data_IF_723907300075
#
_entry.id   IF_723907300075
#
_cell.length_a   1.000
_cell.length_b   1.000
_cell.length_c   1.000
_cell.angle_alpha   90.00
_cell.angle_beta   90.00
_cell.angle_gamma   90.00
#
_symmetry.space_group_name_H-M   'P 1'
#
loop_
_entity.id
_entity.type
_entity.pdbx_description
1 polymer ?
#
# COMPACT_ATOMS: atom_id res chain seq x y z
N UNK A 1 -9.09 -15.87 -17.76
CA UNK A 1 -8.06 -15.15 -18.22
C UNK A 1 -6.96 -14.95 -17.16
N UNK A 2 -6.07 -14.57 -17.05
CA UNK A 2 -4.84 -15.65 -16.27
C UNK A 2 -4.71 -13.91 -15.63
N UNK A 3 -5.01 -14.26 -14.08
CA UNK A 3 -5.15 -13.52 -13.05
C UNK A 3 -3.56 -13.06 -12.09
N UNK A 4 -2.29 -13.51 -13.25
CA UNK A 4 -1.52 -13.05 -12.70
C UNK A 4 -0.82 -11.52 -12.15
N UNK A 5 -0.57 -11.35 -11.04
CA UNK A 5 0.37 -10.19 -10.86
C UNK A 5 0.97 -9.72 -11.74
N UNK A 6 1.05 -8.74 -12.02
CA UNK A 6 1.68 -7.70 -13.04
C UNK A 6 3.17 -7.73 -12.18
N UNK A 7 4.24 -7.73 -13.60
CA UNK A 7 5.64 -7.26 -12.85
C UNK A 7 5.86 -5.87 -11.99
N UNK A 8 7.18 -6.09 -11.72
CA UNK A 8 6.93 -5.30 -10.58
C UNK A 8 7.97 -4.01 -10.86
N UNK A 9 8.11 -3.86 -11.85
CA UNK A 9 8.68 -3.03 -12.64
C UNK A 9 7.89 -2.09 -13.27
N UNK A 10 6.88 -2.54 -13.95
CA UNK A 10 5.16 -2.20 -14.71
C UNK A 10 4.31 -1.64 -13.39
N UNK A 11 4.60 -2.17 -12.04
CA UNK A 11 3.61 -1.96 -11.00
C UNK A 11 4.00 -0.63 -10.81
N UNK A 12 5.20 -0.45 -10.65
CA UNK A 12 5.77 1.33 -9.92
C UNK A 12 5.27 1.91 -11.17
N UNK A 13 5.07 2.13 -11.94
CA UNK A 13 4.30 3.22 -13.17
C UNK A 13 3.07 3.54 -12.70
N UNK A 14 2.45 2.62 -11.71
CA UNK A 14 1.02 2.83 -11.17
C UNK A 14 1.42 3.56 -9.80
N UNK A 15 2.47 3.60 -9.05
CA UNK A 15 2.57 4.55 -7.66
C UNK A 15 2.84 6.39 -8.41
N UNK A 16 2.18 6.74 -7.24
CA UNK A 16 1.91 8.47 -7.05
C UNK A 16 3.10 8.82 -6.69
N UNK A 17 4.15 9.95 -7.17
CA UNK A 17 5.39 10.67 -6.46
C UNK A 17 4.97 10.98 -5.66
N UNK A 18 4.00 11.37 -4.99
CA UNK A 18 3.85 12.08 -4.36
C UNK A 18 3.32 11.70 -2.80
N UNK A 19 2.37 10.44 -2.63
CA UNK A 19 2.21 9.89 -1.12
C UNK A 19 2.58 8.21 -1.27
N UNK A 20 3.46 8.09 -2.40
CA UNK A 20 4.15 6.96 -2.77
C UNK A 20 3.32 6.16 -2.93
N UNK A 21 1.95 6.05 -2.99
CA UNK A 21 1.14 4.75 -2.75
C UNK A 21 0.37 4.29 -4.43
N UNK A 22 -0.40 3.38 -4.46
CA UNK A 22 -0.66 3.21 -5.74
C UNK A 22 -1.96 4.16 -6.28
N UNK A 23 -2.00 4.91 -7.35
CA UNK A 23 -2.86 5.61 -7.59
C UNK A 23 -4.60 4.81 -7.45
N UNK A 24 -5.31 5.60 -6.77
CA UNK A 24 -6.95 5.42 -7.02
C UNK A 24 -7.70 6.17 -7.59
N UNK A 25 -8.90 5.98 -8.56
CA UNK A 25 -9.45 6.65 -9.24
C UNK A 25 -10.02 7.41 -8.07
N UNK A 26 -10.26 9.08 -8.78
CA UNK A 26 -9.63 9.40 -10.06
C UNK A 26 -8.32 9.95 -10.02
N UNK A 27 -7.86 9.68 -11.01
CA UNK A 27 -6.27 9.71 -11.13
C UNK A 27 -6.35 10.87 -12.53
N UNK A 28 -5.27 12.03 -12.38
CA UNK A 28 -4.98 13.52 -13.04
C UNK A 28 -3.93 13.17 -13.65
N UNK A 29 -3.90 13.83 -15.02
CA UNK A 29 -2.28 13.32 -15.48
C UNK A 29 -2.16 15.11 -16.14
N UNK A 30 -0.95 15.02 -16.20
CA UNK A 30 -0.36 16.30 -16.57
C UNK A 30 -0.29 16.39 -17.89
N UNK A 31 -0.20 17.93 -18.77
CA UNK A 31 -0.15 17.83 -19.95
C UNK A 31 1.02 17.16 -20.81
N UNK A 32 1.62 16.94 -19.80
CA UNK A 32 2.82 15.72 -20.53
C UNK A 32 3.38 14.75 -19.90
N UNK A 33 2.06 14.18 -19.24
CA UNK A 33 1.85 12.65 -19.30
C UNK A 33 2.08 12.01 -17.84
N UNK A 34 2.34 12.81 -17.22
CA UNK A 34 2.14 12.75 -15.69
C UNK A 34 1.35 12.38 -14.72
N UNK A 35 1.28 10.89 -14.25
CA UNK A 35 -0.08 10.85 -13.32
C UNK A 35 0.20 10.96 -11.85
N UNK A 36 -1.01 11.66 -11.28
CA UNK A 36 -1.14 12.17 -10.31
C UNK A 36 -2.48 11.90 -9.40
N UNK A 37 -2.59 11.08 -8.01
CA UNK A 37 -3.96 10.95 -7.50
C UNK A 37 -4.43 12.48 -7.36
N UNK A 38 -5.79 12.23 -7.59
CA UNK A 38 -6.88 13.18 -7.27
C UNK A 38 -6.35 14.12 -6.09
N UNK A 39 -6.29 13.20 -4.46
CA UNK A 39 -6.00 14.08 -3.33
C UNK A 39 -4.60 14.38 -3.55
N UNK A 40 -3.60 14.11 -4.22
CA UNK A 40 -2.63 14.47 -3.69
C UNK A 40 -2.12 15.84 -4.66
N UNK A 41 -3.15 15.99 -6.05
CA UNK A 41 -2.76 17.05 -6.73
C UNK A 41 -3.80 18.11 -5.97
N UNK A 42 -4.63 17.92 -5.00
CA UNK A 42 -5.50 19.30 -4.61
C UNK A 42 -4.12 20.27 -3.73
N UNK A 43 -2.81 19.48 -3.43
CA UNK A 43 -2.16 20.49 -2.93
C UNK A 43 -1.17 20.96 -3.90
N UNK A 44 -1.40 21.02 -4.98
CA UNK A 44 0.17 21.35 -5.62
C UNK A 44 -0.38 22.25 -7.23
N UNK A 45 0.19 22.92 -7.41
CA UNK A 45 0.02 23.70 -8.24
C UNK A 45 0.81 23.27 -9.48
N UNK A 46 1.86 22.67 -9.37
CA UNK A 46 2.90 22.36 -10.70
C UNK A 46 2.76 20.80 -10.51
N UNK A 47 3.38 20.31 -11.47
CA UNK A 47 2.95 18.64 -11.72
C UNK A 47 4.98 18.31 -10.51
N UNK A 48 4.45 17.24 -10.00
CA UNK A 48 6.34 16.99 -9.14
C UNK A 48 7.27 16.39 -10.15
N UNK A 49 6.80 15.86 -10.87
CA UNK A 49 7.73 15.87 -12.11
C UNK A 49 8.43 16.36 -13.34
N UNK A 50 7.55 17.25 -13.76
CA UNK A 50 8.13 18.01 -14.97
C UNK A 50 7.66 19.43 -14.71
N UNK A 51 7.41 20.19 -13.44
CA UNK A 51 7.19 21.39 -12.71
C UNK A 51 6.35 22.31 -13.98
N UNK A 52 5.64 21.48 -14.96
CA UNK A 52 4.66 22.36 -15.62
C UNK A 52 3.35 22.42 -14.71
N UNK A 53 2.42 23.81 -15.02
CA UNK A 53 1.10 23.77 -14.34
C UNK A 53 0.27 22.45 -14.50
N UNK A 54 -0.16 22.07 -13.67
CA UNK A 54 -1.07 21.41 -13.16
C UNK A 54 -2.74 21.83 -13.80
N UNK A 55 -2.95 21.40 -14.97
CA UNK A 55 -4.70 20.96 -15.03
C UNK A 55 -4.98 20.39 -14.51
N UNK A 56 -6.92 20.61 -14.57
CA UNK A 56 -7.66 19.27 -14.44
C UNK A 56 -7.74 18.52 -15.26
N UNK A 57 -7.19 17.34 -15.38
CA UNK A 57 -7.09 16.42 -16.77
C UNK A 57 -7.15 15.43 -15.74
N UNK A 58 -8.45 14.59 -16.10
CA UNK A 58 -8.76 13.22 -15.61
C UNK A 58 -8.31 12.47 -16.66
N UNK A 59 -7.65 11.35 -16.35
CA UNK A 59 -7.50 9.95 -17.28
C UNK A 59 -8.38 8.82 -16.84
N UNK A 60 -9.24 8.98 -17.88
CA UNK A 60 -10.05 7.26 -17.75
C UNK A 60 -9.51 6.04 -18.03
N UNK A 61 -8.69 6.52 -18.77
CA UNK A 61 -7.92 5.01 -19.75
C UNK A 61 -7.04 4.56 -18.09
N UNK A 62 -6.13 5.38 -17.03
CA UNK A 62 -5.77 4.80 -16.31
C UNK A 62 -6.96 4.31 -15.03
N UNK A 63 -7.92 5.19 -15.10
CA UNK A 63 -8.90 4.48 -14.09
C UNK A 63 -9.26 2.76 -14.37
N UNK A 64 -9.86 2.81 -16.03
CA UNK A 64 -10.01 1.45 -16.37
C UNK A 64 -8.77 1.13 -16.05
N UNK A 65 -7.95 0.79 -16.94
CA UNK A 65 -6.65 -0.15 -16.28
C UNK A 65 -6.78 -0.03 -14.51
N UNK A 66 -6.51 0.72 -13.88
CA UNK A 66 -7.10 0.04 -11.88
C UNK A 66 -7.86 -0.62 -11.66
N UNK A 67 -9.11 -0.93 -12.46
CA UNK A 67 -9.81 -1.80 -12.28
C UNK A 67 -9.84 -3.10 -12.81
N UNK A 68 -9.07 -3.17 -13.36
CA UNK A 68 -8.78 -4.39 -14.15
C UNK A 68 -7.23 -5.13 -13.52
N UNK A 69 -6.44 -4.40 -13.44
CA UNK A 69 -4.92 -4.62 -12.91
C UNK A 69 -4.97 -5.33 -11.76
N UNK A 70 -4.10 -6.35 -10.89
CA UNK A 70 -3.72 -6.94 -9.98
C UNK A 70 -2.37 -6.39 -9.51
N UNK A 71 -2.47 -5.39 -8.98
CA UNK A 71 -0.70 -5.02 -7.97
C UNK A 71 -0.57 -5.93 -6.59
N UNK A 72 0.75 -5.42 -6.85
CA UNK A 72 0.85 -5.78 -4.59
C UNK A 72 0.77 -4.88 -4.11
N UNK A 73 0.10 -6.12 -3.01
CA UNK A 73 0.61 -5.63 -1.08
C UNK A 73 0.97 -4.42 -1.20
N UNK A 74 0.83 -3.00 -0.83
CA UNK A 74 2.18 -2.18 -0.21
C UNK A 74 2.64 -2.62 0.82
N UNK A 75 2.58 -4.14 1.31
CA UNK A 75 3.55 -4.83 2.52
C UNK A 75 4.22 -6.12 1.86
N UNK A 76 3.89 -6.05 0.49
CA UNK A 76 4.50 -6.71 -0.03
C UNK A 76 6.44 -7.06 -0.09
N UNK A 77 7.09 -5.95 0.20
CA UNK A 77 8.25 -5.71 0.46
C UNK A 77 8.52 -6.94 1.76
N UNK A 78 8.12 -6.62 2.91
CA UNK A 78 7.95 -7.32 4.07
C UNK A 78 7.39 -8.98 4.12
N UNK A 79 6.81 -9.48 2.51
CA UNK A 79 6.15 -10.67 2.46
C UNK A 79 5.09 -11.19 1.83
N UNK A 80 4.18 -10.06 1.95
CA UNK A 80 2.63 -10.13 1.25
C UNK A 80 3.03 -10.36 0.17
N UNK A 81 2.40 -11.88 -0.06
CA UNK A 81 2.35 -12.17 -1.96
C UNK A 81 0.35 -11.84 -2.42
N UNK A 82 -0.03 -11.31 -1.74
CA UNK A 82 -1.34 -11.02 -2.41
C UNK A 82 -1.56 -10.42 -3.56
N UNK A 83 -1.93 -10.18 -4.66
CA UNK A 83 -2.11 -9.58 -5.79
C UNK A 83 -3.62 -8.93 -5.41
N UNK A 84 -3.79 -7.57 -5.47
CA UNK A 84 -4.61 -6.80 -5.42
C UNK A 84 -5.43 -5.91 -6.21
N UNK A 85 -7.00 -6.06 -6.63
CA UNK A 85 -7.67 -5.37 -6.96
C UNK A 85 -7.25 -3.76 -6.69
N UNK A 86 -7.51 -2.65 -7.17
CA UNK A 86 -7.41 -1.27 -6.37
C UNK A 86 -8.66 -0.99 -4.82
N UNK A 87 -9.61 -2.19 -5.56
CA UNK A 87 -11.38 -2.30 -4.69
C UNK A 87 -10.70 -2.93 -3.70
N UNK A 88 -10.32 -4.23 -3.69
CA UNK A 88 -9.83 -4.92 -2.72
C UNK A 88 -8.61 -4.70 -2.03
N UNK A 89 -7.93 -3.67 -2.18
CA UNK A 89 -7.03 -3.02 -1.51
C UNK A 89 -6.94 -2.74 -0.10
N UNK A 90 -8.29 -1.59 0.05
CA UNK A 90 -7.95 -1.00 1.24
C UNK A 90 -8.31 -2.44 2.42
N UNK A 91 -9.20 -2.90 2.09
CA UNK A 91 -9.84 -4.50 3.16
C UNK A 91 -8.27 -4.79 3.66
N UNK A 92 -7.45 -5.47 2.66
CA UNK A 92 -6.64 -6.29 2.79
C UNK A 92 -5.78 -5.64 3.61
N UNK A 93 -5.14 -4.57 2.94
CA UNK A 93 -4.34 -3.92 3.64
C UNK A 93 -4.72 -3.56 5.64
N UNK A 94 -5.41 -3.39 5.68
CA UNK A 94 -6.03 -3.46 6.92
C UNK A 94 -6.14 -3.99 7.82
N UNK A 95 -6.33 -5.55 7.00
CA UNK A 95 -6.00 -6.52 7.62
C UNK A 95 -4.88 -7.71 7.43
N UNK A 96 -4.25 -6.87 6.63
CA UNK A 96 -2.61 -7.54 6.34
C UNK A 96 -1.82 -8.21 7.20
N UNK A 97 -1.40 -9.30 7.73
CA UNK A 97 -0.60 -10.07 8.25
C UNK A 97 0.60 -9.02 8.43
N UNK A 98 1.15 -8.64 7.69
CA UNK A 98 2.42 -7.88 7.54
C UNK A 98 2.04 -6.08 8.09
N UNK A 99 1.09 -5.91 8.23
CA UNK A 99 0.85 -4.35 8.38
C UNK A 99 1.43 -3.85 9.20
N UNK A 100 1.42 -4.83 10.92
CA UNK A 100 2.17 -4.18 11.79
C UNK A 100 3.80 -3.62 11.60
N UNK A 101 3.98 -5.03 11.44
CA UNK A 101 6.09 -4.90 11.00
C UNK A 101 6.12 -3.99 9.79
N UNK A 102 5.09 -3.70 9.03
CA UNK A 102 5.80 -2.91 7.92
C UNK A 102 5.67 -1.21 8.43
N UNK A 103 4.38 -0.91 9.43
CA UNK A 103 4.21 0.08 10.31
C UNK A 103 5.13 0.64 11.01
N UNK A 104 5.78 -0.86 11.17
CA UNK A 104 6.81 0.03 12.52
C UNK A 104 8.29 -0.42 12.04
N UNK A 105 8.64 -0.91 10.48
CA UNK A 105 9.64 -0.75 10.03
C UNK A 105 9.60 0.52 9.37
N UNK A 106 8.74 1.27 8.97
CA UNK A 106 8.70 2.61 8.35
C UNK A 106 8.87 3.49 9.48
N UNK A 107 7.93 3.51 10.52
CA UNK A 107 8.35 4.43 11.73
C UNK A 107 9.89 4.46 12.35
N UNK A 108 10.46 2.81 12.65
CA UNK A 108 11.72 3.08 13.33
C UNK A 108 13.12 3.80 12.65
N UNK A 109 12.54 3.65 11.25
CA UNK A 109 13.63 4.06 10.39
C UNK A 109 13.55 5.48 10.01
N UNK A 110 12.42 6.43 9.86
CA UNK A 110 11.88 7.59 9.77
C UNK A 110 12.79 8.47 9.73
N UNK A 111 14.01 8.34 10.60
CA UNK A 111 14.79 9.65 11.27
C UNK A 111 16.20 9.10 10.52
N UNK A 112 16.26 8.28 9.53
CA UNK A 112 17.27 7.38 9.06
C UNK A 112 18.45 7.18 9.97
N UNK A 113 18.43 6.29 11.13
CA UNK A 113 18.92 6.36 12.07
C UNK A 113 21.00 6.08 11.82
N UNK A 114 21.95 6.07 12.13
CA UNK A 114 23.07 6.36 11.52
C UNK A 114 23.93 5.32 12.48
N UNK A 115 23.89 5.19 13.57
CA UNK A 115 23.97 4.43 14.93
C UNK A 115 23.48 3.10 15.22
N UNK A 116 23.98 1.80 15.66
CA UNK A 116 23.30 0.95 16.61
C UNK A 116 22.53 1.33 17.43
N UNK A 117 22.92 2.60 17.99
CA UNK A 117 21.96 2.54 19.67
C UNK A 117 20.91 3.80 18.81
N UNK A 118 21.12 4.64 17.75
CA UNK A 118 19.57 5.55 17.28
C UNK A 118 18.93 4.15 17.51
N UNK A 119 18.94 3.28 16.16
CA UNK A 119 18.09 2.34 16.09
C UNK A 119 17.34 1.24 17.18
N UNK A 120 18.35 1.32 18.02
CA UNK A 120 18.09 0.31 19.30
C UNK A 120 16.58 1.70 20.20
N UNK A 121 16.96 2.37 20.37
CA UNK A 121 16.07 4.08 20.77
C UNK A 121 15.22 3.98 19.73
N UNK A 122 15.27 4.09 18.11
CA UNK A 122 13.71 3.85 17.96
C UNK A 122 12.71 3.11 17.80
N UNK A 123 13.64 1.39 18.13
CA UNK A 123 12.87 0.47 18.14
C UNK A 123 12.28 0.54 19.49
N UNK A 124 13.42 0.74 20.33
CA UNK A 124 12.29 0.88 21.59
C UNK A 124 11.27 1.81 22.23
N UNK A 125 11.33 3.22 21.12
CA UNK A 125 10.13 4.08 21.26
C UNK A 125 9.10 3.74 20.65
N UNK A 126 9.18 3.09 19.64
CA UNK A 126 7.97 2.59 18.93
C UNK A 126 7.46 1.36 19.27
N UNK A 127 8.03 0.77 19.94
CA UNK A 127 7.19 -0.45 20.68
C UNK A 127 6.41 0.10 21.98
N UNK A 128 6.84 1.24 22.59
CA UNK A 128 6.51 2.03 23.44
C UNK A 128 4.89 2.57 22.88
N UNK A 129 4.74 2.95 21.84
CA UNK A 129 4.09 3.96 21.18
C UNK A 129 3.04 2.64 20.48
N UNK A 130 3.18 1.41 20.78
CA UNK A 130 1.74 0.55 20.43
C UNK A 130 0.29 0.64 20.90
N UNK A 131 -0.37 0.86 20.44
CA UNK A 131 -1.39 1.30 21.18
C UNK A 131 -2.23 -0.32 21.51
N UNK A 132 -3.28 -0.24 22.49
CA UNK A 132 -4.15 -1.66 22.44
C UNK A 132 -4.78 -1.79 21.51
N UNK A 133 -5.49 -0.84 20.52
CA UNK A 133 -6.30 -1.19 19.78
C UNK A 133 -5.33 -1.88 18.20
N UNK A 134 -3.94 -1.29 18.21
CA UNK A 134 -3.20 -1.93 17.46
C UNK A 134 -3.29 -3.24 17.55
N UNK A 135 -3.09 -3.76 19.04
CA UNK A 135 -2.62 -5.05 19.34
C UNK A 135 -4.31 -5.95 19.24
N UNK A 136 -5.11 -5.31 19.37
CA UNK A 136 -6.75 -5.60 19.21
C UNK A 136 -6.66 -6.77 17.69
N UNK A 137 -6.31 -5.40 16.63
CA UNK A 137 -6.63 -5.56 15.47
C UNK A 137 -5.62 -7.03 15.15
N UNK A 138 -4.11 -6.67 15.47
CA UNK A 138 -3.52 -7.95 15.25
C UNK A 138 -3.76 -9.33 15.91
N UNK A 139 -4.45 -9.16 16.93
CA UNK A 139 -4.75 -10.41 17.51
C UNK A 139 -6.28 -11.12 16.63
N UNK A 140 -7.47 -9.51 16.51
CA UNK A 140 -8.50 -10.33 15.64
C UNK A 140 -8.19 -10.87 13.70
N UNK A 141 -7.05 -9.98 13.38
CA UNK A 141 -6.71 -10.46 12.32
C UNK A 141 -6.06 -12.10 12.34
N UNK A 142 -5.14 -12.65 13.42
CA UNK A 142 -4.73 -13.42 13.91
C UNK A 142 -6.11 -14.65 13.74
N UNK A 143 -7.19 -14.46 14.55
CA UNK A 143 -8.37 -15.24 14.82
C UNK A 143 -8.94 -15.50 13.39
N UNK A 144 -9.38 -14.22 12.82
CA UNK A 144 -10.10 -14.27 11.43
C UNK A 144 -9.14 -15.63 10.56
N UNK A 145 -7.62 -15.68 10.61
CA UNK A 145 -7.02 -16.90 9.97
C UNK A 145 -7.06 -17.77 10.38
N UNK A 146 -7.03 -18.42 11.12
CA UNK A 146 -7.31 -19.67 11.90
C UNK A 146 -8.63 -19.98 11.61
N UNK A 147 -9.66 -18.82 12.06
CA UNK A 147 -11.18 -19.66 11.32
C UNK A 147 -10.95 -19.76 10.00
N UNK A 148 -10.47 -19.32 9.40
CA UNK A 148 -10.40 -19.54 7.68
C UNK A 148 -9.71 -20.90 7.75
N UNK A 149 -8.46 -21.06 8.03
CA UNK A 149 -7.89 -22.49 7.81
C UNK A 149 -8.48 -22.90 8.31
N UNK A 150 -9.44 -23.32 9.51
CA UNK A 150 -10.14 -24.53 9.56
C UNK A 150 -11.49 -24.47 9.22
N UNK A 151 -12.37 -23.67 8.58
CA UNK A 151 -13.26 -23.78 7.61
C UNK A 151 -12.80 -24.57 5.95
N UNK A 152 -11.40 -24.14 5.97
CA UNK A 152 -11.01 -24.83 4.52
C UNK A 152 -10.56 -25.99 5.17
N UNK A 153 -10.42 -26.63 5.96
CA UNK A 153 -9.29 -27.80 6.33
C UNK A 153 -8.34 -28.24 6.23
N UNK A 154 -7.36 -26.67 6.77
CA UNK A 154 -5.95 -26.37 6.02
C UNK A 154 -5.63 -26.67 4.65
N UNK A 155 -7.04 -26.30 4.04
CA UNK A 155 -6.41 -26.10 2.43
C UNK A 155 -5.99 -24.22 2.43
N UNK A 156 -5.86 -23.81 0.79
CA UNK A 156 -5.56 -22.59 0.96
C UNK A 156 -7.10 -21.93 1.01
N UNK A 157 -6.80 -21.17 1.97
CA UNK A 157 -7.88 -19.74 2.78
C UNK A 157 -6.77 -18.16 2.21
N UNK A 158 -6.53 -18.21 1.66
CA UNK A 158 -5.93 -16.53 1.69
C UNK A 158 -6.60 -15.88 -0.01
N UNK A 159 -7.68 -16.51 -0.20
CA UNK A 159 -8.33 -16.03 -1.02
C UNK A 159 -9.56 -15.42 -0.33
N UNK A 160 -9.75 -16.03 0.84
CA UNK A 160 -10.88 -15.68 1.70
C UNK A 160 -10.88 -14.18 2.38
N UNK A 161 -9.71 -13.86 2.62
CA UNK A 161 -9.06 -12.74 3.67
C UNK A 161 -8.48 -11.41 2.32
#
# INVERSE_FOLDING_TARGET
>A
MDTSMVPGDVARKFQCTVCCDYMQPPVLQCCNGHFICSICCLMLNLCPVCRIPLQNIRNMGIEIFANIIRLPCNYSKFGCAVPLLHTERREHEETCEYRLWGLLNDRVYANKPRTLQDLKDNISAEIRNITEETLQRVTANMQMRVEACLLENGGHFQHLL
#
